data_IF_906626084157
#
_entry.id   IF_906626084157
#
_cell.length_a   1.000
_cell.length_b   1.000
_cell.length_c   1.000
_cell.angle_alpha   90.00
_cell.angle_beta   90.00
_cell.angle_gamma   90.00
#
_symmetry.space_group_name_H-M   'P 1'
#
loop_
_entity.id
_entity.type
_entity.pdbx_description
1 polymer ?
#
# COMPACT_ATOMS: atom_id res chain seq x y z
N UNK A 1 -7.86 10.49 -0.30
CA UNK A 1 -8.40 9.27 -1.16
C UNK A 1 -7.81 9.49 -2.57
N UNK A 2 -7.92 10.64 -3.86
CA UNK A 2 -6.88 10.57 -4.67
C UNK A 2 -5.67 9.96 -4.58
N UNK A 3 -4.91 10.51 -3.19
CA UNK A 3 -3.24 10.03 -3.33
C UNK A 3 -3.21 8.72 -2.83
N UNK A 4 -4.65 8.18 -1.79
CA UNK A 4 -4.47 6.45 -1.67
C UNK A 4 -4.70 6.22 -2.73
N UNK A 5 -5.61 6.29 -3.61
CA UNK A 5 -5.84 5.32 -4.93
C UNK A 5 -4.81 5.49 -5.97
N UNK A 6 -4.21 6.74 -5.85
CA UNK A 6 -2.59 6.88 -6.81
C UNK A 6 -2.00 5.44 -5.96
N UNK A 7 -1.89 6.06 -4.72
CA UNK A 7 -0.75 5.43 -4.51
C UNK A 7 -0.85 3.53 -4.70
N UNK A 8 -1.95 3.04 -3.98
CA UNK A 8 -2.27 1.60 -4.08
C UNK A 8 -2.15 1.53 -5.43
N UNK A 9 -2.96 1.90 -6.62
CA UNK A 9 -2.57 1.72 -7.80
C UNK A 9 -1.48 1.42 -8.43
N UNK A 10 -0.85 2.44 -8.40
CA UNK A 10 0.76 2.13 -8.17
C UNK A 10 1.33 0.91 -7.95
N UNK A 11 1.18 0.49 -6.59
CA UNK A 11 1.34 -0.73 -5.74
C UNK A 11 1.24 -1.45 -6.77
N UNK A 12 -0.38 -1.70 -6.90
CA UNK A 12 -1.04 -2.67 -7.85
C UNK A 12 -0.29 -3.37 -9.25
N UNK A 13 0.44 -2.28 -9.61
CA UNK A 13 0.94 -2.38 -10.92
C UNK A 13 2.13 -2.52 -10.73
N UNK A 14 3.33 -2.43 -9.49
CA UNK A 14 4.06 -3.33 -9.33
C UNK A 14 3.97 -4.43 -9.29
N UNK A 15 2.97 -4.97 -8.38
CA UNK A 15 3.06 -6.28 -8.36
C UNK A 15 2.37 -6.95 -9.55
N UNK A 16 1.77 -6.79 -10.51
CA UNK A 16 1.36 -6.88 -11.62
C UNK A 16 2.76 -7.26 -12.48
N UNK A 17 3.57 -6.44 -12.28
CA UNK A 17 5.11 -6.05 -12.87
C UNK A 17 6.03 -7.41 -12.12
N UNK A 18 5.94 -7.67 -10.92
CA UNK A 18 6.65 -8.78 -10.51
C UNK A 18 6.04 -10.02 -10.96
N UNK A 19 4.63 -10.31 -11.28
CA UNK A 19 3.92 -11.41 -12.24
C UNK A 19 3.99 -11.61 -13.31
N UNK A 20 5.01 -10.77 -13.98
CA UNK A 20 5.22 -10.87 -15.12
C UNK A 20 6.36 -11.32 -15.59
N UNK A 21 7.72 -11.41 -14.50
CA UNK A 21 8.91 -11.72 -14.49
C UNK A 21 9.11 -13.11 -14.44
N UNK A 22 8.67 -13.67 -15.91
CA UNK A 22 8.83 -15.52 -16.24
C UNK A 22 10.07 -15.73 -16.49
N UNK A 23 11.33 -15.31 -15.90
CA UNK A 23 12.53 -15.25 -16.56
C UNK A 23 13.57 -15.24 -14.94
N UNK A 24 12.34 -15.16 -14.20
CA UNK A 24 12.81 -14.79 -12.49
C UNK A 24 12.68 -16.57 -11.73
N UNK A 25 13.75 -16.73 -11.19
CA UNK A 25 13.87 -18.11 -9.86
C UNK A 25 12.52 -17.79 -9.26
N UNK A 26 12.40 -16.38 -8.56
CA UNK A 26 11.37 -15.80 -7.27
C UNK A 26 10.05 -15.58 -7.62
N UNK A 27 9.73 -14.96 -8.74
CA UNK A 27 9.06 -14.24 -9.80
C UNK A 27 8.31 -15.18 -10.79
N UNK A 28 6.86 -14.99 -11.17
CA UNK A 28 5.93 -15.61 -12.42
C UNK A 28 4.87 -15.70 -11.94
N UNK A 29 4.06 -16.02 -12.39
CA UNK A 29 2.36 -15.25 -12.50
C UNK A 29 1.63 -16.00 -11.48
N UNK A 30 1.96 -16.26 -10.25
CA UNK A 30 1.90 -16.42 -9.15
C UNK A 30 2.19 -15.91 -8.09
N UNK A 31 3.56 -14.85 -8.62
CA UNK A 31 4.36 -14.10 -7.67
C UNK A 31 3.51 -13.13 -6.62
N UNK A 32 2.23 -12.70 -6.81
CA UNK A 32 1.15 -11.95 -6.35
C UNK A 32 1.26 -12.69 -4.95
N UNK A 33 1.25 -14.53 -4.57
CA UNK A 33 0.88 -14.95 -3.49
C UNK A 33 1.88 -14.59 -2.14
N UNK A 34 3.05 -14.00 -3.00
CA UNK A 34 4.29 -13.96 -1.97
C UNK A 34 4.24 -12.41 -1.65
N UNK A 35 2.90 -11.61 -1.94
CA UNK A 35 3.19 -10.32 -1.67
C UNK A 35 2.02 -9.81 -1.29
N UNK A 36 2.00 -9.44 0.60
CA UNK A 36 0.94 -8.64 0.72
C UNK A 36 0.91 -7.02 1.42
N UNK A 37 0.05 -6.74 0.70
CA UNK A 37 -0.16 -5.26 1.59
C UNK A 37 -0.46 -4.58 2.31
N UNK A 38 -0.15 -4.08 3.65
CA UNK A 38 -0.41 -3.52 4.92
C UNK A 38 -0.45 -2.17 4.30
N UNK A 39 -1.63 -1.73 4.83
CA UNK A 39 -2.11 -0.19 4.95
C UNK A 39 -2.76 0.03 6.54
N UNK A 40 -1.78 0.94 7.02
CA UNK A 40 -2.11 1.82 8.45
C UNK A 40 -2.94 2.63 8.51
N UNK A 41 -4.04 2.77 8.54
CA UNK A 41 -4.49 4.26 9.42
C UNK A 41 -4.24 4.89 10.81
N UNK A 42 -3.93 5.77 10.62
CA UNK A 42 -3.56 6.62 11.71
C UNK A 42 -4.44 7.00 12.67
N UNK A 43 -5.25 6.09 12.89
CA UNK A 43 -6.65 6.98 14.25
C UNK A 43 -7.88 6.99 13.08
N UNK A 44 -8.87 6.19 13.88
CA UNK A 44 -10.39 5.59 13.23
C UNK A 44 -10.98 7.33 12.73
N UNK A 45 -10.99 8.46 13.93
CA UNK A 45 -11.31 9.45 13.92
C UNK A 45 -10.33 10.68 12.55
N UNK A 46 -9.57 10.22 12.33
CA UNK A 46 -8.60 10.69 11.60
C UNK A 46 -8.82 10.52 10.11
N UNK A 47 -8.72 9.44 9.70
CA UNK A 47 -9.23 8.69 8.45
C UNK A 47 -9.56 9.49 7.53
N UNK A 48 -10.19 9.92 6.45
CA UNK A 48 -10.40 10.46 5.95
C UNK A 48 -11.91 10.01 5.51
N UNK A 49 -13.18 10.52 5.40
CA UNK A 49 -14.11 9.01 5.15
C UNK A 49 -14.03 8.87 3.63
N UNK A 50 -13.54 9.38 2.45
CA UNK A 50 -13.60 9.05 1.20
C UNK A 50 -12.76 7.66 1.17
N UNK A 51 -11.58 8.24 1.87
CA UNK A 51 -10.64 6.95 1.61
C UNK A 51 -11.28 5.71 2.32
N UNK A 52 -11.85 5.54 3.55
CA UNK A 52 -12.91 4.77 3.81
C UNK A 52 -13.66 4.10 2.21
N UNK A 53 -14.63 4.80 2.11
CA UNK A 53 -14.95 4.66 0.82
C UNK A 53 -14.09 3.95 -0.30
N UNK A 54 -13.32 4.74 -0.71
CA UNK A 54 -12.09 3.99 -1.95
C UNK A 54 -11.86 2.37 -0.91
N UNK A 55 -11.38 2.45 -0.08
CA UNK A 55 -11.10 0.90 0.97
C UNK A 55 -12.15 -0.24 0.87
N UNK A 56 -13.45 0.37 0.52
CA UNK A 56 -14.49 -0.76 0.81
C UNK A 56 -15.04 -0.78 -0.72
N UNK A 57 -15.13 0.09 -1.75
CA UNK A 57 -14.81 -0.06 -2.93
C UNK A 57 -13.69 -1.16 -3.53
N UNK A 58 -13.06 -1.28 -3.03
CA UNK A 58 -11.68 -2.58 -3.13
C UNK A 58 -12.16 -3.38 -2.20
N UNK A 59 -12.61 -3.86 -1.18
CA UNK A 59 -13.42 -4.82 -0.39
C UNK A 59 -12.63 -5.59 0.71
N UNK A 60 -11.67 -3.90 1.36
CA UNK A 60 -10.45 -4.40 1.90
C UNK A 60 -11.51 -3.95 3.31
N UNK A 61 -11.99 -3.04 3.12
CA UNK A 61 -12.76 -2.29 4.64
C UNK A 61 -14.46 -2.43 4.57
N UNK A 62 -15.21 -2.54 5.72
CA UNK A 62 -16.64 -2.31 6.00
C UNK A 62 -16.75 -2.21 7.05
N UNK A 63 -18.15 -0.73 6.45
CA UNK A 63 -18.52 0.25 7.40
C UNK A 63 -19.61 -0.43 8.25
N UNK A 64 -19.52 0.25 9.82
CA UNK A 64 -19.99 -0.08 10.81
C UNK A 64 -20.16 -1.51 11.52
N UNK A 65 -19.06 -1.81 11.06
CA UNK A 65 -18.40 -3.22 11.60
C UNK A 65 -17.40 -2.63 13.28
N UNK A 66 -16.62 -1.80 13.21
CA UNK A 66 -16.33 -1.17 14.05
C UNK A 66 -16.45 -0.88 15.40
N UNK A 67 -15.60 -1.16 16.85
CA UNK A 67 -16.40 -1.17 17.60
C UNK A 67 -15.44 -0.53 18.74
N UNK A 68 -15.99 0.05 19.89
CA UNK A 68 -15.10 0.93 20.34
C UNK A 68 -14.66 0.03 21.61
N UNK A 69 -15.00 -0.81 21.88
CA UNK A 69 -14.75 -1.93 23.40
C UNK A 69 -15.21 -3.30 23.01
N UNK A 70 -14.39 -4.18 23.22
CA UNK A 70 -15.07 -5.69 23.42
C UNK A 70 -14.97 -6.21 24.45
N UNK A 71 -15.82 -6.94 25.69
CA UNK A 71 -15.82 -7.53 26.79
C UNK A 71 -15.25 -6.91 27.78
N UNK A 72 -15.39 -5.39 27.99
CA UNK A 72 -15.24 -3.94 28.77
C UNK A 72 -13.62 -3.62 28.59
N UNK A 73 -13.21 -4.31 27.31
CA UNK A 73 -11.71 -3.60 27.12
C UNK A 73 -12.14 -3.11 25.36
N UNK A 74 -10.82 -1.43 25.82
CA UNK A 74 -10.77 -0.90 24.42
C UNK A 74 -10.15 -1.32 23.46
N UNK A 75 -10.63 -1.24 22.48
CA UNK A 75 -10.42 -1.88 21.28
C UNK A 75 -9.01 -0.72 21.02
N UNK A 76 -8.38 -1.37 20.44
CA UNK A 76 -7.07 -0.59 19.95
C UNK A 76 -6.08 -0.20 18.20
N UNK A 77 -7.10 -1.13 17.62
CA UNK A 77 -7.09 -1.60 16.30
C UNK A 77 -8.19 -2.30 16.09
N UNK A 78 -8.85 -2.26 14.47
CA UNK A 78 -9.30 -3.05 13.93
C UNK A 78 -8.96 -3.14 12.62
N UNK A 79 -8.62 -5.27 12.08
CA UNK A 79 -7.58 -5.57 11.27
C UNK A 79 -8.57 -6.18 10.06
N UNK A 80 -8.69 -5.51 9.33
CA UNK A 80 -9.25 -6.23 7.66
C UNK A 80 -8.60 -7.01 6.31
N UNK A 81 -9.05 -7.80 6.23
CA UNK A 81 -8.00 -8.78 5.79
C UNK A 81 -8.88 -9.44 4.10
N UNK A 82 -8.81 -9.15 3.14
CA UNK A 82 -9.18 -9.59 1.74
C UNK A 82 -8.14 -9.37 0.53
N UNK A 83 -8.39 -10.43 -0.36
CA UNK A 83 -7.98 -10.93 -1.35
C UNK A 83 -8.45 -9.96 -2.84
N UNK A 84 -7.95 -8.97 -3.28
CA UNK A 84 -8.57 -7.94 -3.96
C UNK A 84 -7.63 -8.31 -5.43
N UNK A 85 -8.52 -8.04 -6.69
CA UNK A 85 -8.22 -8.45 -7.82
C UNK A 85 -8.54 -6.82 -8.13
N UNK A 86 -8.78 -5.66 -7.43
CA UNK A 86 -9.76 -4.65 -8.24
C UNK A 86 -8.88 -3.49 -7.48
N UNK A 87 -8.77 -2.61 -8.31
CA UNK A 87 -8.28 -1.34 -8.04
C UNK A 87 -8.37 -0.05 -8.55
N UNK A 88 -8.67 1.40 -7.55
CA UNK A 88 -9.14 2.33 -7.94
C UNK A 88 -7.79 3.13 -8.79
N UNK A 89 -7.79 3.71 -10.33
CA UNK A 89 -7.04 4.64 -10.26
C UNK A 89 -6.81 6.10 -10.27
N UNK A 90 -6.12 6.54 -10.67
CA UNK A 90 -6.05 8.23 -10.45
C UNK A 90 -7.62 9.34 -10.97
N UNK A 91 -7.80 8.65 -11.77
CA UNK A 91 -9.27 8.77 -11.75
C UNK A 91 -10.83 8.47 -11.05
N UNK A 92 -10.49 7.88 -10.20
CA UNK A 92 -11.21 6.86 -9.45
C UNK A 92 -11.98 5.88 -10.29
N UNK A 93 -11.58 4.98 -11.53
CA UNK A 93 -12.09 4.30 -11.86
C UNK A 93 -11.32 2.57 -11.73
N UNK A 94 -12.17 1.84 -11.86
CA UNK A 94 -11.99 0.50 -11.59
C UNK A 94 -11.06 0.05 -12.36
N UNK A 95 -10.37 -0.88 -12.02
CA UNK A 95 -9.13 -1.75 -13.03
C UNK A 95 -9.01 -3.17 -12.08
N UNK A 96 -9.91 -4.06 -13.16
CA UNK A 96 -10.11 -5.53 -12.36
C UNK A 96 -8.96 -6.07 -13.38
N UNK A 97 -9.27 -7.36 -13.82
CA UNK A 97 -8.11 -8.45 -14.55
C UNK A 97 -7.73 -7.71 -15.73
N UNK A 98 -8.89 -7.83 -16.50
CA UNK A 98 -9.23 -7.21 -17.61
C UNK A 98 -8.17 -6.15 -18.23
N UNK A 99 -7.46 -5.57 -17.09
CA UNK A 99 -6.94 -4.73 -17.42
C UNK A 99 -5.53 -4.59 -16.66
N UNK A 100 -5.14 -6.35 -16.53
CA UNK A 100 -3.98 -6.84 -15.82
C UNK A 100 -3.44 -6.55 -14.49
N UNK A 101 -4.65 -6.01 -13.86
CA UNK A 101 -4.68 -6.58 -12.26
C UNK A 101 -4.95 -7.79 -11.81
N UNK A 102 -3.17 -8.32 -11.21
CA UNK A 102 -3.45 -9.47 -10.52
C UNK A 102 -4.03 -9.44 -9.40
N UNK A 103 -4.04 -10.25 -8.28
CA UNK A 103 -4.91 -10.75 -7.21
C UNK A 103 -3.92 -10.05 -6.11
N UNK A 104 -4.48 -9.12 -5.14
CA UNK A 104 -3.45 -9.19 -3.94
C UNK A 104 -3.99 -9.10 -2.75
N UNK A 105 -2.94 -9.58 -1.66
CA UNK A 105 -3.71 -9.79 -0.56
C UNK A 105 -3.45 -8.64 0.48
N UNK A 106 -4.54 -7.93 0.88
CA UNK A 106 -4.64 -6.19 1.50
C UNK A 106 -4.88 -6.65 2.73
N UNK A 107 -4.05 -6.38 3.43
CA UNK A 107 -4.55 -5.87 4.89
C UNK A 107 -4.48 -4.63 5.63
N UNK A 108 -6.07 -4.10 6.00
CA UNK A 108 -6.28 -2.86 6.37
C UNK A 108 -6.40 -3.20 7.93
N UNK A 109 -5.38 -1.92 8.56
CA UNK A 109 -5.41 -1.96 10.02
C UNK A 109 -5.84 -0.23 10.06
N UNK A 110 -7.21 -0.15 10.66
CA UNK A 110 -7.67 0.88 11.54
C UNK A 110 -7.28 0.81 12.69
N UNK A 111 -6.84 2.00 13.32
CA UNK A 111 -5.78 2.08 14.79
C UNK A 111 -7.35 2.98 15.36
N UNK A 112 -7.40 2.75 16.28
CA UNK A 112 -8.51 3.60 17.14
C UNK A 112 -7.81 5.06 17.72
N UNK A 113 -6.89 5.48 18.00
CA UNK A 113 -5.91 6.66 18.40
C UNK A 113 -5.41 6.69 17.15
N UNK A 114 -5.15 8.18 16.95
CA UNK A 114 -3.99 8.56 16.17
C UNK A 114 -2.19 9.02 17.23
N UNK A 115 -1.56 7.74 16.96
CA UNK A 115 -0.60 7.99 17.35
C UNK A 115 1.02 8.73 16.72
N UNK A 116 0.78 8.77 15.23
CA UNK A 116 1.58 9.36 14.38
C UNK A 116 2.62 8.38 13.54
N UNK A 117 3.36 8.80 12.88
CA UNK A 117 4.03 8.10 12.21
C UNK A 117 4.68 6.98 12.43
N UNK A 118 6.10 7.17 13.89
CA UNK A 118 6.44 6.10 14.72
C UNK A 118 5.95 5.06 14.97
N UNK A 119 4.45 5.21 15.01
CA UNK A 119 3.44 3.94 16.25
C UNK A 119 3.04 3.45 14.94
N UNK A 120 2.27 3.87 14.24
CA UNK A 120 2.55 3.25 12.56
C UNK A 120 3.71 2.22 12.18
N UNK A 121 4.77 2.53 11.97
CA UNK A 121 5.79 1.46 12.07
C UNK A 121 6.16 0.56 12.52
N UNK A 122 5.50 0.91 14.33
CA UNK A 122 5.29 0.17 15.62
C UNK A 122 4.32 -1.01 15.01
N UNK A 123 3.60 -0.64 14.71
CA UNK A 123 2.03 -1.45 14.24
C UNK A 123 2.89 -2.84 12.78
N UNK A 124 3.44 -1.58 12.36
CA UNK A 124 3.94 -2.48 10.97
C UNK A 124 4.88 -3.49 11.30
N UNK A 125 6.30 -3.02 12.08
CA UNK A 125 7.32 -3.88 12.18
C UNK A 125 7.23 -5.46 13.36
N UNK A 126 6.04 -4.92 14.61
CA UNK A 126 6.11 -5.76 15.62
C UNK A 126 4.98 -6.35 16.11
N UNK A 127 3.65 -6.06 15.27
CA UNK A 127 2.25 -7.13 14.63
C UNK A 127 2.61 -7.45 13.82
N UNK A 128 2.67 -7.25 12.06
CA UNK A 128 1.94 -7.65 10.82
C UNK A 128 3.78 -7.84 10.68
N UNK A 129 4.91 -7.71 10.62
CA UNK A 129 6.44 -8.08 10.27
C UNK A 129 6.49 -9.26 11.43
N UNK A 130 6.28 -9.22 12.49
CA UNK A 130 5.87 -10.62 12.90
C UNK A 130 4.98 -11.86 12.70
N UNK A 131 3.91 -11.46 12.48
CA UNK A 131 3.02 -12.68 12.05
C UNK A 131 3.08 -12.95 10.59
N UNK A 132 3.58 -12.16 9.63
CA UNK A 132 3.41 -13.14 8.26
C UNK A 132 5.50 -13.23 8.08
N UNK A 133 6.48 -12.25 9.08
CA UNK A 133 7.64 -12.90 8.79
C UNK A 133 8.53 -12.78 6.98
N UNK A 134 7.83 -11.59 6.92
CA UNK A 134 8.99 -11.14 5.52
C UNK A 134 10.21 -10.82 5.71
N UNK A 135 10.53 -11.21 4.32
CA UNK A 135 12.27 -11.45 3.65
C UNK A 135 12.46 -10.09 3.25
N UNK A 136 11.81 -9.42 2.63
CA UNK A 136 11.89 -7.49 2.52
C UNK A 136 10.73 -7.15 3.12
N UNK A 137 10.78 -6.04 3.61
CA UNK A 137 9.38 -4.74 4.24
C UNK A 137 10.07 -3.47 3.32
N UNK A 138 8.63 -3.18 2.49
CA UNK A 138 9.14 -1.83 1.98
C UNK A 138 8.36 -0.83 2.09
N UNK A 139 8.86 0.13 3.09
CA UNK A 139 7.46 1.43 3.50
C UNK A 139 7.41 2.02 2.60
N UNK A 140 5.95 2.99 2.18
CA UNK A 140 6.06 3.36 1.38
C UNK A 140 4.56 4.49 2.05
N UNK A 141 4.90 5.92 2.08
CA UNK A 141 3.98 6.58 2.66
C UNK A 141 2.89 6.94 1.51
N UNK A 142 1.86 6.87 1.82
CA UNK A 142 0.66 7.48 1.08
C UNK A 142 0.92 8.63 0.40
N UNK A 143 0.89 9.02 -0.82
CA UNK A 143 0.63 10.06 -1.66
C UNK A 143 1.93 10.26 -2.96
N UNK A 144 2.94 8.85 -2.30
CA UNK A 144 3.48 8.75 -3.28
C UNK A 144 3.40 7.57 -4.07
N UNK A 145 3.44 7.88 -5.42
CA UNK A 145 3.09 6.98 -6.70
C UNK A 145 4.67 5.91 -6.91
N UNK A 146 4.67 4.92 -6.34
CA UNK A 146 5.66 4.01 -7.34
C UNK A 146 5.90 3.78 -8.51
N UNK A 147 6.68 4.04 -9.46
CA UNK A 147 7.19 3.49 -10.85
C UNK A 147 6.52 2.57 -10.70
N UNK A 148 6.16 2.26 -12.11
CA UNK A 148 5.86 0.16 -12.52
C UNK A 148 6.77 -0.27 -12.44
N UNK A 149 8.30 0.17 -12.06
CA UNK A 149 8.85 -1.07 -11.75
C UNK A 149 9.92 -1.06 -10.57
N UNK A 150 9.61 0.12 -9.57
CA UNK A 150 10.33 0.52 -8.78
C UNK A 150 10.29 -0.62 -7.75
N UNK A 151 9.24 -0.86 -7.22
CA UNK A 151 9.22 -2.15 -5.76
C UNK A 151 10.00 -3.33 -6.49
N UNK A 152 9.76 -3.96 -7.45
CA UNK A 152 11.16 -4.48 -7.99
C UNK A 152 12.57 -4.36 -8.08
N UNK A 153 12.77 -3.47 -8.81
CA UNK A 153 14.23 -2.61 -8.62
C UNK A 153 14.51 -2.84 -6.70
N UNK A 154 13.91 -2.23 -6.10
CA UNK A 154 14.06 -2.38 -4.78
C UNK A 154 14.31 -3.51 -4.38
N UNK A 155 13.48 -4.62 -4.46
CA UNK A 155 13.21 -5.90 -3.95
C UNK A 155 14.44 -6.45 -4.59
N UNK A 156 15.03 -6.08 -6.02
CA UNK A 156 15.90 -6.48 -6.24
C UNK A 156 17.62 -6.70 -6.10
N UNK A 157 17.29 -5.39 -4.70
CA UNK A 157 19.14 -4.93 -4.42
C UNK A 157 18.80 -6.10 -3.49
N UNK A 158 17.94 -6.11 -2.40
CA UNK A 158 17.99 -7.62 -1.84
C UNK A 158 18.61 -8.78 -2.23
N UNK A 159 17.72 -9.45 -3.49
CA UNK A 159 18.71 -10.73 -4.20
C UNK A 159 19.58 -10.81 -4.56
N UNK A 160 20.23 -9.64 -4.82
CA UNK A 160 21.38 -9.44 -5.75
C UNK A 160 22.69 -9.60 -4.80
N UNK A 161 22.59 -9.11 -3.74
CA UNK A 161 23.51 -8.78 -2.65
C UNK A 161 22.60 -9.48 -1.23
N UNK A 162 23.18 -10.46 -0.33
CA UNK A 162 22.62 -10.50 0.91
C UNK A 162 22.74 -9.78 1.57
N UNK A 163 23.94 -8.65 1.62
CA UNK A 163 25.07 -7.97 2.63
C UNK A 163 23.98 -6.52 2.45
N UNK A 164 22.86 -6.86 1.71
CA UNK A 164 22.14 -5.32 1.61
C UNK A 164 20.86 -5.47 2.77
N UNK A 165 21.03 -4.82 3.32
CA UNK A 165 19.91 -4.27 4.81
C UNK A 165 18.86 -3.20 4.51
N UNK A 166 19.36 -2.64 3.34
CA UNK A 166 18.34 -1.44 3.15
C UNK A 166 18.91 -0.96 1.84
N UNK A 167 17.59 -0.71 1.50
CA UNK A 167 17.42 -0.04 0.16
C UNK A 167 16.76 1.28 0.24
N UNK A 168 16.74 1.76 -0.83
CA UNK A 168 16.00 3.46 -0.90
C UNK A 168 15.63 3.79 -2.75
N UNK A 169 14.36 4.20 -2.80
CA UNK A 169 14.19 4.58 -4.29
C UNK A 169 14.60 6.93 -4.75
N UNK A 170 14.26 6.92 -5.56
CA UNK A 170 14.50 8.47 -5.45
C UNK A 170 12.92 9.13 -5.63
N UNK A 171 12.41 9.92 -5.15
CA UNK A 171 11.05 10.52 -4.96
C UNK A 171 11.17 11.60 -5.64
N UNK A 172 10.37 12.31 -6.76
CA UNK A 172 10.41 13.48 -7.43
C UNK A 172 9.09 14.02 -7.38
N UNK A 173 9.28 15.12 -7.08
CA UNK A 173 8.09 16.03 -7.19
C UNK A 173 7.03 15.58 -8.47
N UNK A 174 5.94 15.66 -8.29
CA UNK A 174 4.26 15.27 -9.04
C UNK A 174 4.73 16.77 -9.84
N UNK A 175 5.26 16.76 -11.31
CA UNK A 175 5.01 18.12 -11.73
C UNK A 175 3.20 18.64 -12.08
N UNK A 176 2.57 17.55 -12.59
CA UNK A 176 1.03 17.36 -12.90
C UNK A 176 1.49 17.46 -14.34
N UNK A 177 0.19 17.28 -15.33
CA UNK A 177 0.23 17.15 -17.18
C UNK A 177 0.18 18.75 -17.35
N UNK A 178 1.45 18.41 -18.22
CA UNK A 178 2.02 19.27 -18.95
C UNK A 178 2.85 20.28 -17.90
N UNK A 179 3.98 19.67 -17.04
CA UNK A 179 3.89 20.60 -16.29
C UNK A 179 3.28 21.97 -15.14
N UNK A 180 1.83 21.70 -15.54
CA UNK A 180 1.60 22.94 -14.51
C UNK A 180 1.63 23.08 -13.06
N UNK A 181 1.75 21.88 -13.22
CA UNK A 181 2.26 21.74 -11.39
C UNK A 181 3.41 23.20 -11.29
N UNK A 182 4.47 23.10 -11.88
CA UNK A 182 5.41 23.87 -12.15
C UNK A 182 4.80 25.72 -11.80
N UNK A 183 3.97 25.84 -11.77
CA UNK A 183 3.02 27.34 -11.52
C UNK A 183 2.69 27.60 -10.25
N UNK A 184 2.80 26.32 -9.45
CA UNK A 184 3.14 26.70 -7.87
C UNK A 184 4.59 26.69 -7.41
N UNK A 185 4.87 27.69 -6.70
CA UNK A 185 6.13 28.02 -6.17
C UNK A 185 6.81 26.24 -5.52
N UNK A 186 5.98 25.72 -4.73
CA UNK A 186 6.02 24.32 -3.81
C UNK A 186 6.61 23.52 -4.41
N UNK A 187 6.04 23.10 -5.59
CA UNK A 187 6.12 22.66 -6.91
C UNK A 187 7.74 22.67 -7.66
N UNK A 188 7.36 24.08 -7.85
CA UNK A 188 8.71 24.44 -8.66
C UNK A 188 10.19 24.66 -8.03
N UNK A 189 10.32 25.04 -7.15
CA UNK A 189 11.69 24.99 -6.13
C UNK A 189 11.73 23.37 -5.84
#
# INVERSE_FOLDING_TARGET
EIEFTRTMHGIMRNISHFCSRTKSRTWGKDGWQKIVVCVIADGRQNVHPRTLNALAAMGVYQDGIAKNEVNSKEVTAHVYEYTTQVSLDETLKFKGAEKGTVPCQDVFCLKEKNKKKLNSHRWFFNAFGRALTPNVCILLDVGTKPDSKALYHLWKAFDQDSNVAGAAGEIKADKGKGWMGLLNPLVAS
#
